data_IF_796214111519
#
_entry.id   IF_796214111519
#
_cell.length_a   1.000
_cell.length_b   1.000
_cell.length_c   1.000
_cell.angle_alpha   90.00
_cell.angle_beta   90.00
_cell.angle_gamma   90.00
#
_symmetry.space_group_name_H-M   'P 1'
#
loop_
_entity.id
_entity.type
_entity.pdbx_description
1 polymer ?
#
# COMPACT_ATOMS: atom_id res chain seq x y z
N UNK A 1 13.38 28.45 107.04
CA UNK A 1 14.40 27.41 106.64
C UNK A 1 13.52 26.08 106.27
N UNK A 2 14.60 25.74 105.08
CA UNK A 2 14.14 24.48 104.42
C UNK A 2 13.02 23.87 103.19
N UNK A 3 13.46 23.71 102.35
CA UNK A 3 13.31 23.05 101.06
C UNK A 3 12.74 21.93 100.85
N UNK A 4 11.45 21.38 99.81
CA UNK A 4 11.27 20.39 99.62
C UNK A 4 11.30 20.52 97.71
N UNK A 5 12.29 19.59 97.25
CA UNK A 5 12.29 19.09 96.08
C UNK A 5 11.41 18.66 94.99
N UNK A 6 12.35 19.18 93.85
CA UNK A 6 11.53 18.69 92.51
C UNK A 6 11.68 17.24 92.46
N UNK A 7 10.67 16.48 92.65
CA UNK A 7 10.83 15.15 90.92
C UNK A 7 9.62 14.49 91.27
N UNK A 8 8.96 14.60 89.94
CA UNK A 8 7.93 13.72 89.53
C UNK A 8 6.93 14.45 88.56
N UNK A 9 7.51 14.90 87.50
CA UNK A 9 6.77 15.45 86.07
C UNK A 9 7.05 15.39 84.81
N UNK A 10 7.95 14.43 84.80
CA UNK A 10 9.19 14.35 83.40
C UNK A 10 8.84 13.12 82.34
N UNK A 11 8.17 11.90 83.83
CA UNK A 11 8.21 10.60 82.82
C UNK A 11 6.66 10.70 82.29
N UNK A 12 5.50 11.21 82.37
CA UNK A 12 4.06 10.36 81.47
C UNK A 12 4.17 11.66 80.82
N UNK A 13 4.63 12.70 79.94
CA UNK A 13 4.10 13.52 79.61
C UNK A 13 4.88 12.73 77.89
N UNK A 14 5.88 12.32 77.54
CA UNK A 14 6.74 11.40 76.72
C UNK A 14 6.47 10.49 76.16
N UNK A 15 5.65 9.49 76.87
CA UNK A 15 4.89 8.15 76.65
C UNK A 15 3.68 8.79 75.69
N UNK A 16 2.75 9.25 75.95
CA UNK A 16 1.51 9.68 75.13
C UNK A 16 1.86 10.40 73.66
N UNK A 17 2.84 11.50 73.65
CA UNK A 17 3.55 12.19 72.52
C UNK A 17 3.68 10.77 71.24
N UNK A 18 4.48 9.08 71.79
CA UNK A 18 5.19 8.67 71.28
C UNK A 18 3.67 7.37 70.74
N UNK A 19 2.58 7.15 71.33
CA UNK A 19 1.27 6.78 71.41
C UNK A 19 0.52 7.79 69.91
N UNK A 20 0.51 8.59 70.08
CA UNK A 20 -0.40 9.71 69.32
C UNK A 20 0.19 9.82 67.87
N UNK A 21 1.49 9.72 67.89
CA UNK A 21 2.27 9.94 66.23
C UNK A 21 2.24 8.53 65.91
N UNK A 22 1.98 7.48 65.81
CA UNK A 22 1.85 5.83 65.69
C UNK A 22 0.57 5.29 65.51
N UNK A 23 -0.42 6.00 66.25
CA UNK A 23 -1.62 6.07 65.66
C UNK A 23 -2.23 6.80 64.56
N UNK A 24 -1.64 8.04 64.56
CA UNK A 24 -2.09 9.07 63.42
C UNK A 24 -1.33 8.54 62.31
N UNK A 25 -0.20 8.28 62.36
CA UNK A 25 0.84 7.30 61.17
C UNK A 25 -0.01 5.82 60.50
N UNK A 26 -0.84 5.58 61.49
CA UNK A 26 -1.45 4.35 60.89
C UNK A 26 -3.13 4.33 60.35
N UNK A 27 -3.68 5.10 60.81
CA UNK A 27 -4.46 5.62 60.33
C UNK A 27 -4.87 6.61 59.32
N UNK A 28 -3.88 7.02 58.86
CA UNK A 28 -3.57 8.25 57.75
C UNK A 28 -2.89 6.96 56.62
N UNK A 29 -2.02 5.30 57.53
CA UNK A 29 -1.93 4.61 56.08
C UNK A 29 -3.13 3.65 55.82
N UNK A 30 -3.94 3.63 56.82
CA UNK A 30 -4.95 2.83 56.46
C UNK A 30 -6.03 3.45 55.42
N UNK A 31 -6.22 4.84 56.04
CA UNK A 31 -7.14 5.52 55.46
C UNK A 31 -6.71 6.05 53.19
N UNK A 32 -5.05 5.83 53.12
CA UNK A 32 -4.76 5.77 51.88
C UNK A 32 -5.02 4.38 51.07
N UNK A 33 -4.82 3.36 52.25
CA UNK A 33 -5.49 2.32 51.25
C UNK A 33 -6.81 1.74 51.19
N UNK A 34 -7.71 2.37 51.78
CA UNK A 34 -9.25 2.16 51.76
C UNK A 34 -9.78 3.29 50.52
N UNK A 35 -9.18 3.96 49.81
CA UNK A 35 -9.05 4.53 48.39
C UNK A 35 -8.41 4.58 47.84
N UNK A 36 -8.43 3.04 47.05
CA UNK A 36 -8.05 2.58 45.35
C UNK A 36 -9.46 3.79 44.93
N UNK A 37 -9.19 4.45 43.69
CA UNK A 37 -9.58 4.85 42.75
C UNK A 37 -9.59 3.58 42.13
N UNK A 38 -11.29 3.36 41.80
CA UNK A 38 -11.75 2.41 41.20
C UNK A 38 -11.16 1.77 39.72
N UNK A 39 -9.99 0.99 40.02
CA UNK A 39 -8.94 0.72 38.82
C UNK A 39 -10.46 0.74 37.96
N UNK A 40 -10.34 1.56 37.14
CA UNK A 40 -10.56 1.74 35.16
C UNK A 40 -9.63 0.60 35.27
N UNK A 41 -10.67 -0.75 34.78
CA UNK A 41 -10.09 -1.76 33.87
C UNK A 41 -9.51 -0.79 33.01
N UNK A 42 -8.09 -0.36 33.04
CA UNK A 42 -7.58 -0.33 31.50
C UNK A 42 -7.68 -1.54 30.73
N UNK A 43 -8.15 -1.20 29.67
CA UNK A 43 -8.21 -2.43 28.63
C UNK A 43 -7.09 -3.36 29.03
N UNK A 44 -7.23 -4.72 28.71
CA UNK A 44 -6.48 -5.76 28.84
C UNK A 44 -6.25 -6.19 27.30
N UNK A 45 -5.34 -6.48 26.25
CA UNK A 45 -5.30 -6.77 25.40
C UNK A 45 -5.24 -8.92 25.94
N UNK A 46 -4.94 -9.12 26.52
CA UNK A 46 -4.66 -10.47 27.17
C UNK A 46 -5.62 -11.76 26.77
N UNK A 47 -6.69 -11.31 27.45
CA UNK A 47 -7.90 -12.24 26.76
C UNK A 47 -8.44 -12.16 25.33
N UNK A 48 -7.80 -11.47 24.40
CA UNK A 48 -8.22 -11.65 23.04
C UNK A 48 -6.40 -12.32 22.37
N UNK A 49 -5.88 -11.61 22.69
CA UNK A 49 -4.31 -12.39 22.20
C UNK A 49 -3.93 -13.81 22.56
N UNK A 50 -4.22 -14.49 23.79
CA UNK A 50 -4.54 -15.71 24.14
C UNK A 50 -4.84 -16.88 23.28
N UNK A 51 -6.60 -16.51 22.80
CA UNK A 51 -7.24 -17.23 21.51
C UNK A 51 -6.43 -16.68 20.44
N UNK A 52 -6.44 -15.38 19.66
CA UNK A 52 -6.51 -15.27 18.46
C UNK A 52 -4.78 -15.13 17.95
N UNK A 53 -4.13 -15.56 18.59
CA UNK A 53 -2.87 -15.77 18.32
C UNK A 53 -2.41 -17.09 18.37
N UNK A 54 -3.76 -18.21 18.50
CA UNK A 54 -3.21 -19.59 18.53
C UNK A 54 -4.44 -20.20 17.11
N UNK A 55 -4.22 -21.02 16.51
CA UNK A 55 -5.55 -21.34 15.07
C UNK A 55 -5.65 -22.52 15.74
N UNK A 56 -5.69 -23.22 16.84
CA UNK A 56 -6.14 -24.43 17.54
C UNK A 56 -7.20 -24.26 18.41
N UNK A 57 -7.16 -22.39 18.94
CA UNK A 57 -8.23 -22.08 19.92
C UNK A 57 -9.12 -21.30 19.28
N UNK A 58 -9.24 -21.45 17.81
CA UNK A 58 -10.44 -20.68 17.05
C UNK A 58 -11.28 -21.78 16.64
N UNK A 59 -12.35 -21.35 16.74
CA UNK A 59 -13.37 -22.07 16.23
C UNK A 59 -13.35 -21.43 14.86
N UNK A 60 -13.39 -20.76 14.92
CA UNK A 60 -12.95 -19.95 13.10
C UNK A 60 -12.28 -19.78 12.49
N UNK A 61 -11.48 -19.78 11.95
CA UNK A 61 -9.82 -19.61 11.77
C UNK A 61 -9.66 -18.67 10.69
N UNK A 62 -10.90 -19.02 9.74
CA UNK A 62 -10.79 -18.19 8.20
C UNK A 62 -12.06 -17.66 7.66
N UNK A 63 -12.51 -16.55 7.04
CA UNK A 63 -13.68 -16.00 6.28
C UNK A 63 -13.27 -15.60 4.96
N UNK A 64 -14.72 -15.78 4.26
CA UNK A 64 -14.86 -15.25 2.95
C UNK A 64 -14.47 -14.09 3.09
N UNK A 65 -13.95 -13.10 2.57
CA UNK A 65 -14.27 -11.70 1.87
C UNK A 65 -14.28 -11.63 0.33
N UNK A 66 -15.36 -10.65 -0.28
CA UNK A 66 -15.55 -10.91 -1.71
C UNK A 66 -14.82 -9.34 -2.46
N UNK A 67 -14.19 -9.40 -3.37
CA UNK A 67 -13.84 -8.21 -4.03
C UNK A 67 -15.13 -7.65 -4.45
N UNK A 68 -15.02 -6.37 -3.83
CA UNK A 68 -16.54 -5.59 -4.57
C UNK A 68 -16.56 -5.12 -5.85
N UNK A 69 -15.49 -5.44 -6.89
CA UNK A 69 -15.13 -5.06 -8.03
C UNK A 69 -15.32 -5.99 -8.81
N UNK A 70 -14.62 -7.24 -8.76
CA UNK A 70 -14.33 -8.33 -9.48
C UNK A 70 -15.32 -9.94 -9.10
N UNK A 71 -15.90 -9.36 -7.58
CA UNK A 71 -16.49 -10.95 -7.04
C UNK A 71 -15.72 -11.83 -6.66
N UNK A 72 -14.46 -11.62 -6.73
CA UNK A 72 -13.49 -12.68 -6.14
C UNK A 72 -13.87 -12.78 -4.74
N UNK A 73 -13.73 -14.39 -4.54
CA UNK A 73 -13.68 -14.71 -2.81
C UNK A 73 -12.33 -15.30 -2.32
N UNK A 74 -12.04 -14.16 -1.78
CA UNK A 74 -10.70 -14.09 -0.99
C UNK A 74 -10.80 -14.72 0.19
N UNK A 75 -9.94 -15.26 0.85
CA UNK A 75 -9.73 -16.31 2.04
C UNK A 75 -8.82 -15.11 3.15
N UNK A 76 -9.76 -14.60 3.84
CA UNK A 76 -8.73 -14.08 5.44
C UNK A 76 -8.96 -14.60 6.52
N UNK A 77 -7.54 -14.62 7.24
CA UNK A 77 -7.38 -15.42 8.72
C UNK A 77 -7.73 -14.33 9.61
N UNK A 78 -8.00 -15.28 10.95
CA UNK A 78 -8.52 -14.46 12.06
C UNK A 78 -8.02 -14.33 12.99
N UNK A 79 -6.56 -15.26 12.85
CA UNK A 79 -5.20 -15.16 13.24
C UNK A 79 -4.76 -13.97 13.36
N UNK A 80 -4.22 -13.30 14.54
CA UNK A 80 -3.46 -12.34 15.06
C UNK A 80 -2.16 -12.78 15.14
N UNK A 81 -1.15 -12.35 14.11
CA UNK A 81 0.23 -12.12 14.39
C UNK A 81 0.71 -10.88 15.78
N UNK A 82 1.12 -11.59 16.56
CA UNK A 82 1.10 -10.44 17.67
C UNK A 82 2.38 -9.74 16.90
N UNK A 83 3.12 -9.95 16.48
CA UNK A 83 4.14 -8.90 16.48
C UNK A 83 4.31 -8.09 15.02
N UNK A 84 3.19 -8.53 14.14
CA UNK A 84 3.03 -7.72 13.07
C UNK A 84 1.72 -6.74 13.69
N UNK A 85 1.14 -7.28 14.73
CA UNK A 85 0.02 -6.52 15.38
C UNK A 85 0.30 -4.87 16.26
N UNK A 86 1.11 -5.50 17.09
CA UNK A 86 2.19 -4.62 17.97
C UNK A 86 3.27 -3.53 16.83
N UNK A 87 3.14 -3.79 15.85
CA UNK A 87 4.48 -3.30 15.06
C UNK A 87 3.36 -1.80 14.02
N UNK A 88 1.93 -2.28 14.18
CA UNK A 88 1.13 -1.35 13.70
C UNK A 88 1.12 -0.02 14.22
N UNK A 89 0.47 0.75 13.77
CA UNK A 89 -0.03 1.91 14.26
C UNK A 89 -1.07 1.57 15.44
N UNK A 90 -1.82 0.86 15.43
CA UNK A 90 -2.86 0.39 16.24
C UNK A 90 -2.51 -0.55 17.28
N UNK A 91 -1.46 -1.11 17.56
CA UNK A 91 -0.90 -2.37 18.09
C UNK A 91 0.28 -1.77 19.36
N UNK A 92 0.37 0.06 19.63
CA UNK A 92 0.84 -0.03 20.86
C UNK A 92 0.66 -0.03 22.35
N UNK A 93 1.29 0.13 22.76
CA UNK A 93 0.19 -0.08 24.44
C UNK A 93 -0.40 0.97 24.92
N UNK A 94 -1.06 1.90 23.98
CA UNK A 94 -2.12 2.97 24.25
C UNK A 94 -3.67 2.67 23.56
N UNK A 95 -3.85 1.21 22.95
CA UNK A 95 -4.67 0.15 21.92
C UNK A 95 -5.04 -0.77 22.46
N UNK A 96 -6.24 -0.91 22.79
CA UNK A 96 -7.14 -2.72 23.08
C UNK A 96 -8.17 -2.81 21.53
N UNK A 97 -7.75 -4.14 21.43
CA UNK A 97 -8.68 -4.68 20.93
C UNK A 97 -10.28 -4.46 20.48
N UNK A 98 -10.98 -3.86 22.09
CA UNK A 98 -12.38 -3.91 22.38
C UNK A 98 -12.62 -2.05 21.78
N UNK A 99 -11.36 -1.47 22.05
CA UNK A 99 -11.26 -0.02 21.29
C UNK A 99 -12.30 0.59 20.09
N UNK A 100 -12.08 -0.88 18.90
CA UNK A 100 -12.42 -0.94 17.63
C UNK A 100 -13.30 -1.89 17.72
N UNK A 101 -13.62 -3.30 18.16
CA UNK A 101 -14.73 -4.47 18.44
C UNK A 101 -15.39 -3.58 19.63
N UNK A 102 -15.84 -2.47 19.65
CA UNK A 102 -16.59 -1.70 20.86
C UNK A 102 -17.77 -3.15 21.33
N UNK A 103 -18.04 -3.76 20.69
CA UNK A 103 -19.13 -4.77 21.07
C UNK A 103 -19.06 -6.03 21.81
N UNK A 104 -17.52 -5.80 22.36
CA UNK A 104 -17.09 -6.28 23.32
C UNK A 104 -16.29 -6.15 24.86
N UNK A 105 -16.70 -4.69 24.57
CA UNK A 105 -16.68 -3.90 25.58
C UNK A 105 -17.07 -4.82 26.78
N UNK A 106 -16.67 -4.76 28.02
CA UNK A 106 -16.78 -5.48 29.10
C UNK A 106 -17.82 -6.99 29.61
N UNK A 107 -17.12 -7.36 27.68
CA UNK A 107 -18.19 -8.83 27.84
C UNK A 107 -17.01 -9.57 28.83
N UNK A 108 -17.55 -10.74 29.13
CA UNK A 108 -17.11 -12.31 29.57
C UNK A 108 -16.61 -12.99 28.57
N UNK A 109 -15.59 -13.10 27.94
CA UNK A 109 -15.03 -14.00 26.70
C UNK A 109 -14.37 -15.18 27.62
N UNK A 110 -14.36 -15.36 28.59
CA UNK A 110 -13.96 -16.74 29.15
C UNK A 110 -14.25 -18.31 27.88
N UNK A 111 -15.55 -17.72 27.89
CA UNK A 111 -15.54 -19.26 26.54
C UNK A 111 -15.83 -18.73 25.12
N UNK A 112 -15.08 -17.54 25.03
CA UNK A 112 -14.94 -16.91 23.87
C UNK A 112 -16.15 -16.13 23.32
N UNK A 113 -15.93 -15.53 22.31
CA UNK A 113 -17.51 -14.22 21.84
C UNK A 113 -18.25 -15.13 20.52
N UNK A 114 -19.50 -14.49 20.08
CA UNK A 114 -19.82 -14.79 18.73
C UNK A 114 -19.50 -14.67 17.87
N UNK A 115 -19.51 -15.39 16.92
CA UNK A 115 -18.81 -14.85 15.31
C UNK A 115 -19.11 -13.77 14.53
N UNK A 116 -19.13 -13.26 14.21
CA UNK A 116 -19.35 -11.81 13.19
C UNK A 116 -20.07 -10.77 13.88
N UNK A 117 -18.72 -10.31 14.33
CA UNK A 117 -18.85 -8.99 15.19
C UNK A 117 -19.43 -7.87 14.65
N UNK A 118 -20.25 -6.87 14.84
CA UNK A 118 -19.88 -5.54 14.18
C UNK A 118 -18.72 -4.94 13.58
N UNK A 119 -18.73 -4.42 12.15
CA UNK A 119 -17.96 -3.85 11.68
C UNK A 119 -17.39 -3.10 12.49
N UNK A 120 -15.96 -2.72 12.47
CA UNK A 120 -15.38 -1.46 13.15
C UNK A 120 -15.79 -0.20 12.69
N UNK A 121 -15.55 0.41 13.42
CA UNK A 121 -15.81 2.11 13.04
C UNK A 121 -14.82 2.47 13.85
N UNK A 122 -13.65 3.43 12.45
CA UNK A 122 -12.94 4.23 11.86
C UNK A 122 -12.85 5.40 12.30
N UNK A 123 -14.60 6.04 12.35
CA UNK A 123 -14.48 7.09 12.04
C UNK A 123 -14.68 7.99 12.41
N UNK A 124 -15.86 7.53 13.89
CA UNK A 124 -16.70 8.29 14.77
C UNK A 124 -15.82 8.74 16.03
N UNK A 125 -14.77 7.93 16.22
CA UNK A 125 -13.82 8.20 17.45
C UNK A 125 -12.38 9.01 16.73
N UNK A 126 -12.20 8.30 16.09
CA UNK A 126 -10.36 8.48 15.03
C UNK A 126 -10.21 9.17 14.24
N UNK A 127 -11.39 8.70 12.72
CA UNK A 127 -10.38 8.99 11.98
C UNK A 127 -11.65 9.90 10.74
N UNK A 128 -12.35 10.76 11.73
CA UNK A 128 -13.07 12.03 10.93
C UNK A 128 -12.63 13.01 9.73
N UNK A 129 -11.60 13.23 10.12
CA UNK A 129 -11.12 14.16 9.18
C UNK A 129 -10.55 13.68 7.70
N UNK A 130 -9.87 12.20 7.61
CA UNK A 130 -9.98 11.24 6.57
C UNK A 130 -11.17 10.96 5.94
N UNK A 131 -12.00 10.47 6.78
CA UNK A 131 -13.26 10.31 6.45
C UNK A 131 -14.50 11.27 5.54
N UNK A 132 -14.22 12.78 6.17
CA UNK A 132 -14.70 13.63 5.44
C UNK A 132 -14.51 13.59 4.30
N UNK A 133 -12.67 13.78 3.88
CA UNK A 133 -12.37 13.92 2.90
C UNK A 133 -12.72 12.79 1.77
N UNK A 134 -12.99 11.80 1.88
CA UNK A 134 -13.43 10.00 1.57
C UNK A 134 -14.65 10.13 1.24
N UNK A 135 -15.54 11.08 2.10
CA UNK A 135 -16.86 11.14 1.59
C UNK A 135 -17.22 11.73 0.58
N UNK A 136 -16.64 13.13 0.01
CA UNK A 136 -16.10 14.18 -1.15
C UNK A 136 -15.57 13.32 -2.01
N UNK A 137 -15.01 11.95 -2.21
CA UNK A 137 -14.21 11.59 -3.31
C UNK A 137 -15.54 11.31 -4.15
N UNK A 138 -15.05 10.89 -5.89
CA UNK A 138 -15.64 10.73 -6.56
C UNK A 138 -16.20 8.87 -6.40
N UNK A 139 -14.71 7.79 -5.64
CA UNK A 139 -15.21 6.79 -5.37
C UNK A 139 -16.84 7.03 -4.88
N UNK A 140 -16.98 7.41 -3.39
CA UNK A 140 -18.49 7.78 -3.01
C UNK A 140 -19.11 7.84 -3.87
N UNK A 141 -19.08 8.91 -4.54
CA UNK A 141 -20.10 9.51 -5.44
C UNK A 141 -20.50 8.61 -6.38
N UNK A 142 -19.83 7.78 -7.48
CA UNK A 142 -19.63 7.71 -8.60
C UNK A 142 -20.38 5.73 -8.49
N UNK A 143 -19.62 5.58 -7.18
CA UNK A 143 -20.19 3.81 -6.83
C UNK A 143 -21.79 4.20 -6.36
N UNK A 144 -21.91 5.05 -5.28
CA UNK A 144 -23.61 5.26 -4.87
C UNK A 144 -24.41 5.29 -6.50
N UNK A 145 -24.19 6.31 -7.44
CA UNK A 145 -24.66 6.62 -8.20
C UNK A 145 -24.96 5.55 -9.64
N UNK A 146 -24.04 4.71 -9.87
CA UNK A 146 -24.49 3.44 -10.20
C UNK A 146 -24.60 1.82 -9.73
N UNK A 147 -24.91 2.43 -8.53
CA UNK A 147 -25.90 1.02 -7.19
C UNK A 147 -24.77 -0.20 -7.48
N UNK A 148 -23.75 0.25 -6.72
CA UNK A 148 -22.23 -0.33 -6.49
C UNK A 148 -21.85 -0.11 -4.84
N UNK A 149 -21.50 -1.37 -4.32
CA UNK A 149 -21.12 -1.20 -3.18
C UNK A 149 -19.81 -0.26 -3.06
N UNK A 150 -19.61 0.66 -2.12
CA UNK A 150 -18.28 1.78 -2.02
C UNK A 150 -17.67 1.13 -1.40
N UNK A 151 -16.28 1.32 -1.56
CA UNK A 151 -15.04 0.88 -1.13
C UNK A 151 -15.42 1.33 0.39
N UNK A 152 -14.67 0.43 1.39
CA UNK A 152 -14.83 0.55 2.84
C UNK A 152 -13.02 0.98 3.20
N UNK A 153 -12.95 1.67 4.17
CA UNK A 153 -11.46 1.84 4.55
C UNK A 153 -10.49 0.58 4.60
N UNK A 154 -10.93 -0.37 5.31
CA UNK A 154 -10.31 -1.67 5.05
C UNK A 154 -9.95 -2.07 3.89
N UNK A 155 -10.54 -1.57 2.64
CA UNK A 155 -10.69 -2.23 1.30
C UNK A 155 -9.23 -1.12 0.60
N UNK A 156 -8.72 -0.13 1.39
CA UNK A 156 -7.52 0.21 1.15
C UNK A 156 -6.04 0.35 2.41
N UNK A 157 -6.90 0.48 3.25
CA UNK A 157 -5.98 0.23 4.23
C UNK A 157 -5.67 -1.17 5.19
N UNK A 158 -6.73 -1.88 5.01
CA UNK A 158 -6.27 -3.47 5.56
C UNK A 158 -6.20 -4.90 4.69
N UNK A 159 -5.76 -3.91 3.03
CA UNK A 159 -4.99 -4.86 2.28
C UNK A 159 -3.62 -5.01 1.98
N UNK A 160 -2.58 -4.89 0.99
CA UNK A 160 -1.08 -5.09 1.39
C UNK A 160 -0.23 -3.94 1.92
N UNK A 161 -1.10 -2.56 2.00
CA UNK A 161 -0.38 -1.96 3.07
C UNK A 161 0.06 -2.07 4.59
N UNK A 162 -0.92 -2.31 5.02
CA UNK A 162 -0.52 -2.91 6.70
C UNK A 162 -0.12 -4.75 6.88
N UNK A 163 -0.95 -5.61 6.18
CA UNK A 163 -0.57 -6.85 6.47
C UNK A 163 0.75 -7.14 5.60
N UNK A 164 1.83 -7.39 5.94
CA UNK A 164 3.10 -8.10 6.00
C UNK A 164 3.23 -8.51 4.22
N UNK A 165 3.89 -7.28 3.72
CA UNK A 165 4.16 -7.67 2.67
C UNK A 165 4.85 -8.96 2.52
N UNK A 166 4.59 -9.86 1.39
CA UNK A 166 5.15 -11.13 1.71
C UNK A 166 6.69 -11.53 1.29
N UNK A 167 6.99 -10.33 1.51
CA UNK A 167 8.72 -10.32 1.74
C UNK A 167 9.18 -9.48 2.52
N UNK A 168 8.48 -9.67 3.73
CA UNK A 168 8.89 -9.02 5.26
C UNK A 168 9.40 -7.96 5.19
N UNK A 169 9.39 -6.84 4.78
CA UNK A 169 9.59 -5.65 4.87
C UNK A 169 8.49 -4.38 5.84
N UNK A 170 8.87 -3.41 6.46
CA UNK A 170 8.29 -2.91 7.28
C UNK A 170 8.14 -1.63 6.86
N UNK A 171 6.74 -0.94 7.37
CA UNK A 171 6.41 0.51 7.29
C UNK A 171 6.81 1.15 8.56
N UNK A 172 7.70 1.74 9.06
CA UNK A 172 7.83 2.47 10.87
C UNK A 172 6.83 3.21 11.18
N UNK A 173 6.23 2.98 12.42
CA UNK A 173 5.31 3.49 13.12
C UNK A 173 5.31 5.24 13.11
N UNK A 174 6.58 5.49 13.16
CA UNK A 174 6.94 6.97 13.25
C UNK A 174 7.25 7.53 11.69
N UNK A 175 6.87 6.77 10.47
CA UNK A 175 7.09 7.76 9.31
C UNK A 175 5.98 8.15 8.39
N UNK A 176 5.83 9.51 8.13
CA UNK A 176 4.38 10.17 7.65
C UNK A 176 4.14 8.91 6.05
N UNK A 177 3.15 8.20 6.30
CA UNK A 177 2.92 7.53 5.54
C UNK A 177 3.23 7.68 3.91
N UNK A 178 2.91 8.84 3.60
CA UNK A 178 3.09 9.79 2.59
C UNK A 178 4.13 9.73 1.62
N UNK A 179 5.25 9.77 2.52
CA UNK A 179 6.84 9.65 2.28
C UNK A 179 7.26 8.16 2.56
N UNK A 180 7.18 7.19 3.30
CA UNK A 180 7.37 5.83 3.96
C UNK A 180 7.52 5.13 2.12
N UNK A 181 8.00 4.60 1.39
CA UNK A 181 8.61 3.74 0.43
C UNK A 181 7.59 2.80 0.09
N UNK A 182 8.00 1.39 1.19
CA UNK A 182 7.09 0.68 1.00
C UNK A 182 5.74 1.03 1.50
N UNK A 183 5.10 1.70 2.00
CA UNK A 183 3.26 2.58 1.90
C UNK A 183 3.47 2.63 0.73
N UNK A 184 4.18 3.54 0.23
CA UNK A 184 3.95 4.19 -1.47
C UNK A 184 4.12 3.05 -2.18
N UNK A 185 5.17 2.09 -2.57
CA UNK A 185 5.10 0.78 -3.00
C UNK A 185 3.71 -0.21 -2.82
N UNK A 186 3.14 0.04 -1.90
CA UNK A 186 2.08 -1.39 -1.64
C UNK A 186 0.62 -0.36 -1.78
N UNK A 187 0.38 0.92 -1.70
CA UNK A 187 -0.52 2.05 -2.36
C UNK A 187 -0.37 1.49 -4.01
N UNK A 188 0.42 1.25 -4.37
CA UNK A 188 0.34 1.31 -6.13
C UNK A 188 -0.62 -0.30 -6.08
N UNK A 189 -0.17 -1.46 -6.05
CA UNK A 189 -0.98 -2.80 -5.77
C UNK A 189 -2.65 -2.46 -5.26
N UNK A 190 -2.53 -1.58 -3.95
CA UNK A 190 -3.76 -1.19 -3.46
C UNK A 190 -5.05 -1.02 -4.23
N UNK A 191 -4.56 0.61 -5.18
CA UNK A 191 -5.55 1.06 -6.22
C UNK A 191 -5.35 -0.41 -7.48
N UNK A 192 -4.51 -0.99 -8.12
CA UNK A 192 -4.75 -2.32 -8.71
C UNK A 192 -5.55 -3.11 -8.67
N UNK A 193 -5.57 -3.20 -7.48
CA UNK A 193 -6.60 -4.45 -7.33
C UNK A 193 -7.69 -4.14 -7.50
N UNK A 194 -8.69 -2.76 -7.56
CA UNK A 194 -9.83 -2.61 -8.73
C UNK A 194 -9.74 -1.98 -10.33
N UNK A 195 -8.68 -1.17 -10.04
CA UNK A 195 -8.30 -0.46 -11.82
C UNK A 195 -7.10 -1.41 -12.60
N UNK A 196 -7.18 -2.45 -12.55
CA UNK A 196 -6.41 -3.27 -13.37
C UNK A 196 -5.51 -2.85 -14.65
N UNK A 197 -6.44 -1.97 -15.26
CA UNK A 197 -6.26 -1.32 -16.31
C UNK A 197 -5.55 -0.07 -16.60
N UNK A 198 -5.44 0.67 -14.99
CA UNK A 198 -4.66 1.91 -15.29
C UNK A 198 -3.61 1.31 -14.61
N UNK A 199 -3.37 0.31 -13.50
CA UNK A 199 -2.04 -0.13 -12.80
C UNK A 199 -1.37 -0.10 -14.44
N UNK A 200 -1.72 -1.38 -15.38
CA UNK A 200 -1.12 -1.97 -16.29
C UNK A 200 -0.61 -0.94 -17.42
N UNK A 201 -1.46 0.53 -17.42
CA UNK A 201 -0.72 1.62 -18.32
C UNK A 201 0.21 2.72 -17.46
N UNK A 202 -0.06 2.32 -16.44
CA UNK A 202 0.73 2.69 -15.09
C UNK A 202 2.22 2.21 -15.51
N UNK A 203 2.18 0.94 -15.46
CA UNK A 203 3.51 0.02 -15.02
C UNK A 203 4.41 0.21 -16.75
N UNK A 204 3.37 0.71 -17.32
CA UNK A 204 4.24 0.79 -19.09
C UNK A 204 4.60 2.59 -19.20
N UNK A 205 4.83 3.40 -18.60
CA UNK A 205 5.22 5.09 -18.48
C UNK A 205 6.65 4.60 -17.28
N UNK A 206 7.54 5.36 -17.74
CA UNK A 206 8.51 5.58 -17.06
C UNK A 206 8.28 5.65 -15.45
N UNK A 207 7.29 6.28 -14.61
CA UNK A 207 7.10 6.74 -13.22
C UNK A 207 6.58 4.96 -12.76
N UNK A 208 6.33 4.33 -13.64
CA UNK A 208 5.24 2.96 -13.43
C UNK A 208 6.76 1.94 -13.56
N UNK A 209 7.60 2.02 -14.29
CA UNK A 209 8.80 1.29 -14.98
C UNK A 209 9.92 1.11 -13.28
N UNK A 210 9.74 2.86 -12.94
CA UNK A 210 10.93 3.13 -11.93
C UNK A 210 10.59 2.70 -10.95
N UNK A 211 8.91 2.58 -10.45
CA UNK A 211 8.48 2.05 -9.11
C UNK A 211 8.68 0.67 -9.08
N UNK A 212 8.59 -0.28 -10.47
CA UNK A 212 8.71 -1.28 -10.81
C UNK A 212 10.00 -1.89 -10.64
N UNK A 213 11.13 -1.11 -10.26
CA UNK A 213 12.32 -1.88 -10.11
C UNK A 213 12.63 -1.52 -8.21
N UNK A 214 11.46 -1.13 -7.77
CA UNK A 214 11.53 -0.93 -6.28
C UNK A 214 11.75 0.89 -6.14
N UNK A 215 11.88 1.10 -6.96
CA UNK A 215 11.96 2.80 -6.28
C UNK A 215 11.19 3.48 -6.41
N UNK A 216 10.51 4.02 -4.78
CA UNK A 216 9.13 4.57 -4.31
C UNK A 216 9.04 5.30 -3.28
N UNK A 217 10.18 6.10 -3.27
CA UNK A 217 10.99 7.64 -2.65
C UNK A 217 9.94 8.56 -3.28
N UNK A 218 9.87 9.62 -2.72
CA UNK A 218 9.41 10.94 -3.05
C UNK A 218 9.41 11.24 -4.55
N UNK A 219 10.82 11.10 -4.91
CA UNK A 219 11.57 11.26 -5.99
C UNK A 219 10.60 10.98 -7.34
N UNK A 220 9.87 10.10 -6.93
CA UNK A 220 8.90 9.18 -8.10
C UNK A 220 7.41 9.37 -7.36
N UNK A 221 6.74 9.78 -8.22
CA UNK A 221 5.13 9.56 -8.25
C UNK A 221 4.52 8.70 -7.90
N UNK A 222 3.47 8.02 -6.95
CA UNK A 222 2.43 7.17 -7.05
C UNK A 222 0.96 7.66 -7.47
N UNK A 223 0.59 6.50 -7.56
CA UNK A 223 -1.09 6.80 -7.90
C UNK A 223 -2.00 8.19 -6.79
N UNK A 224 -1.55 8.01 -5.68
CA UNK A 224 -2.02 8.93 -5.02
C UNK A 224 -1.24 10.35 -4.95
N UNK A 225 0.10 10.75 -5.31
CA UNK A 225 0.81 11.89 -5.93
C UNK A 225 0.24 12.63 -6.50
N UNK A 226 -0.50 12.18 -7.87
CA UNK A 226 -1.43 12.87 -8.54
C UNK A 226 -2.67 12.66 -8.21
N UNK A 227 -3.45 11.75 -8.21
CA UNK A 227 -4.58 11.79 -7.65
C UNK A 227 -5.53 12.20 -6.52
N UNK A 228 -4.52 11.75 -5.48
CA UNK A 228 -4.85 12.43 -4.06
C UNK A 228 -5.02 11.06 -3.18
N UNK A 229 -5.29 11.61 -1.94
CA UNK A 229 -5.19 10.08 -0.61
C UNK A 229 -6.99 9.63 -0.82
N UNK A 230 -7.18 10.62 0.27
CA UNK A 230 -9.03 10.28 0.87
C UNK A 230 -10.03 11.11 -0.29
N UNK A 231 -9.46 12.03 -0.63
CA UNK A 231 -10.50 13.02 -1.55
C UNK A 231 -9.79 12.70 -2.83
N UNK A 232 -9.87 11.64 -3.65
CA UNK A 232 -9.93 11.81 -5.32
C UNK A 232 -10.74 12.18 -6.28
N UNK A 233 -10.47 12.90 -6.97
CA UNK A 233 -11.25 13.66 -7.73
C UNK A 233 -10.94 13.54 -9.22
N UNK A 234 -12.31 13.64 -10.00
CA UNK A 234 -12.01 12.89 -11.15
C UNK A 234 -11.60 13.95 -11.98
N UNK A 235 -10.83 13.47 -13.34
CA UNK A 235 -10.09 14.85 -13.76
C UNK A 235 -10.51 16.05 -14.88
N UNK A 236 -12.63 15.93 -14.77
CA UNK A 236 -12.78 16.97 -14.87
C UNK A 236 -13.33 17.83 -14.12
N UNK A 237 -13.11 17.56 -12.70
CA UNK A 237 -13.04 18.52 -11.42
C UNK A 237 -12.02 19.81 -11.63
N UNK A 238 -12.28 20.36 -11.56
CA UNK A 238 -11.40 21.84 -11.53
C UNK A 238 -10.53 21.77 -10.05
N UNK A 239 -11.30 20.89 -8.96
CA UNK A 239 -10.43 20.82 -7.44
C UNK A 239 -9.92 19.71 -8.18
N UNK A 240 -9.56 19.04 -8.92
CA UNK A 240 -8.71 17.36 -8.63
C UNK A 240 -7.15 18.24 -9.42
N UNK A 241 -6.32 17.32 -8.85
CA UNK A 241 -4.38 17.04 -8.80
C UNK A 241 -4.45 17.07 -10.24
N UNK A 242 -5.63 16.04 -10.74
CA UNK A 242 -5.42 15.37 -11.97
C UNK A 242 -6.56 16.70 -13.74
N UNK A 243 -6.41 17.75 -12.79
CA UNK A 243 -7.58 18.47 -13.51
C UNK A 243 -6.65 19.45 -14.21
N UNK A 244 -7.55 20.29 -15.34
CA UNK A 244 -6.65 21.16 -16.50
C UNK A 244 -6.22 22.49 -15.57
N UNK A 245 -6.63 22.78 -14.53
CA UNK A 245 -6.52 23.72 -13.74
C UNK A 245 -5.48 23.33 -12.83
N UNK A 246 -5.05 22.36 -12.16
CA UNK A 246 -4.03 21.88 -11.04
C UNK A 246 -2.61 21.57 -11.75
N UNK A 247 -3.01 20.54 -13.20
CA UNK A 247 -1.74 19.61 -13.58
C UNK A 247 -0.46 20.37 -14.15
N UNK A 248 -0.65 21.61 -14.13
CA UNK A 248 0.92 22.13 -14.06
C UNK A 248 1.58 21.98 -12.85
N UNK A 249 0.97 22.43 -11.67
CA UNK A 249 1.27 22.35 -10.29
C UNK A 249 1.69 20.68 -10.17
N UNK A 250 0.66 20.24 -10.37
CA UNK A 250 1.00 18.46 -9.95
C UNK A 250 1.93 17.83 -10.39
N UNK A 251 2.54 18.09 -11.49
CA UNK A 251 3.62 18.31 -12.23
C UNK A 251 5.09 18.70 -11.94
N UNK A 252 4.14 20.00 -11.88
CA UNK A 252 5.67 20.75 -11.35
C UNK A 252 6.31 20.88 -9.98
N UNK A 253 5.95 19.73 -8.76
CA UNK A 253 5.96 19.37 -7.98
C UNK A 253 7.30 18.67 -7.93
N UNK A 254 7.91 18.13 -9.03
CA UNK A 254 8.90 17.18 -9.00
C UNK A 254 9.63 17.50 -10.65
N UNK A 255 8.85 18.14 -11.64
CA UNK A 255 9.25 18.83 -13.07
C UNK A 255 9.57 20.24 -12.98
N UNK A 256 10.65 20.86 -12.34
CA UNK A 256 10.89 21.96 -12.62
C UNK A 256 10.99 22.73 -13.91
N UNK A 257 10.08 23.87 -14.04
CA UNK A 257 9.77 24.00 -15.86
C UNK A 257 9.08 23.82 -16.20
N UNK A 258 7.97 22.64 -15.49
CA UNK A 258 6.67 22.32 -16.08
C UNK A 258 5.62 23.34 -16.74
N UNK A 259 5.38 22.75 -17.94
CA UNK A 259 4.66 24.06 -18.82
C UNK A 259 3.17 23.21 -19.72
N UNK A 260 2.89 24.07 -20.10
CA UNK A 260 1.46 23.38 -21.01
C UNK A 260 1.51 22.53 -22.30
N UNK A 261 3.27 22.09 -22.51
CA UNK A 261 3.42 21.58 -23.58
C UNK A 261 3.49 20.16 -22.58
N UNK A 262 4.53 20.33 -21.89
CA UNK A 262 4.99 18.75 -21.30
C UNK A 262 4.06 18.14 -20.22
N UNK A 263 3.09 19.06 -19.76
CA UNK A 263 1.19 18.02 -19.27
C UNK A 263 0.50 17.89 -20.16
N UNK A 264 0.60 17.65 -21.40
CA UNK A 264 -0.14 17.19 -22.33
C UNK A 264 0.38 15.67 -22.16
N UNK A 265 1.70 15.27 -21.80
CA UNK A 265 1.89 13.82 -21.62
C UNK A 265 1.21 13.19 -20.90
N UNK A 266 0.65 11.76 -21.55
CA UNK A 266 -0.58 10.98 -20.94
C UNK A 266 0.36 9.92 -20.02
N UNK A 267 -0.09 9.57 -18.64
CA UNK A 267 0.72 9.44 -18.05
C UNK A 267 -0.33 7.31 -17.59
N UNK A 268 -1.26 7.30 -18.58
CA UNK A 268 -2.40 6.30 -18.42
C UNK A 268 -2.09 6.02 -20.27
N UNK A 269 -1.51 5.68 -21.12
CA UNK A 269 -1.55 5.70 -22.38
C UNK A 269 -2.49 4.34 -22.60
N UNK A 270 -3.31 4.44 -23.48
CA UNK A 270 -3.96 3.01 -23.64
C UNK A 270 -3.10 2.36 -24.61
N UNK A 271 -2.67 0.73 -23.42
CA UNK A 271 -2.09 0.21 -24.11
C UNK A 271 -2.12 -1.10 -25.19
N UNK A 272 -1.59 -0.41 -26.43
CA UNK A 272 -1.77 -1.69 -27.39
C UNK A 272 -2.16 -3.26 -27.05
N UNK A 273 -3.06 -3.77 -26.39
CA UNK A 273 -3.00 -5.26 -26.21
C UNK A 273 -3.53 -6.02 -27.71
N UNK A 274 -3.26 -7.52 -27.75
CA UNK A 274 -3.90 -8.19 -29.14
C UNK A 274 -4.95 -7.86 -29.94
N UNK A 275 -6.17 -7.24 -28.72
CA UNK A 275 -7.58 -6.43 -29.53
C UNK A 275 -7.33 -5.29 -30.91
N UNK A 276 -6.11 -4.30 -29.86
CA UNK A 276 -5.51 -2.98 -30.85
C UNK A 276 -5.14 -4.04 -32.02
N UNK A 277 -4.61 -5.00 -32.16
CA UNK A 277 -3.53 -5.36 -33.01
C UNK A 277 -4.67 -5.92 -34.18
N UNK A 278 -5.35 -6.68 -33.71
CA UNK A 278 -6.42 -7.40 -34.10
C UNK A 278 -7.04 -6.09 -35.09
N UNK A 279 -7.88 -5.31 -34.36
CA UNK A 279 -8.04 -4.26 -35.27
C UNK A 279 -7.25 -3.30 -35.95
N UNK A 280 -6.14 -3.34 -35.96
CA UNK A 280 -4.87 -2.71 -36.96
C UNK A 280 -4.82 -3.86 -38.37
N UNK A 281 -5.23 -4.71 -38.34
CA UNK A 281 -5.07 -6.06 -38.67
C UNK A 281 -6.26 -6.16 -39.89
N UNK A 282 -7.20 -6.31 -39.01
CA UNK A 282 -8.51 -5.36 -40.14
C UNK A 282 -8.93 -4.20 -40.40
N UNK A 283 -8.25 -3.10 -40.12
CA UNK A 283 -8.39 -1.58 -40.95
C UNK A 283 -7.34 -2.13 -42.00
N UNK A 284 -6.31 -2.74 -41.61
CA UNK A 284 -5.34 -3.07 -42.90
C UNK A 284 -5.72 -3.81 -43.82
N UNK A 285 -6.22 -4.72 -44.05
CA UNK A 285 -6.99 -5.42 -44.74
C UNK A 285 -8.33 -4.79 -45.57
N UNK A 286 -8.69 -3.94 -44.63
CA UNK A 286 -9.80 -3.44 -44.88
C UNK A 286 -9.76 -1.87 -45.79
N UNK A 287 -8.69 -1.41 -45.90
CA UNK A 287 -7.74 -0.30 -46.44
C UNK A 287 -8.02 0.19 -47.16
N UNK A 288 -8.43 -0.83 -48.19
CA UNK A 288 -9.08 -0.22 -49.76
C UNK A 288 -10.09 -0.27 -49.64
N UNK A 289 -11.66 -0.43 -48.74
CA UNK A 289 -12.73 -0.60 -49.08
C UNK A 289 -13.18 0.85 -47.75
N UNK A 290 -12.30 1.27 -46.67
CA UNK A 290 -12.75 1.89 -45.64
C UNK A 290 -11.20 2.53 -45.02
N UNK A 291 -10.62 3.50 -45.89
CA UNK A 291 -9.32 4.58 -45.67
C UNK A 291 -9.55 4.73 -44.38
N UNK A 292 -10.64 5.48 -44.18
CA UNK A 292 -10.41 6.55 -42.87
C UNK A 292 -9.96 5.77 -41.44
N UNK A 293 -10.61 4.44 -41.56
CA UNK A 293 -10.36 3.69 -39.85
C UNK A 293 -8.83 3.48 -40.06
N UNK A 294 -8.22 3.13 -41.10
CA UNK A 294 -6.78 2.89 -41.07
C UNK A 294 -6.21 4.84 -40.74
N UNK A 295 -6.32 5.68 -41.46
CA UNK A 295 -6.04 6.92 -41.43
C UNK A 295 -5.77 7.24 -39.73
N UNK A 296 -7.04 6.94 -39.08
CA UNK A 296 -7.24 7.48 -37.47
C UNK A 296 -6.21 6.47 -36.91
N UNK A 297 -5.83 5.15 -37.34
CA UNK A 297 -5.03 4.57 -36.34
C UNK A 297 -3.65 4.96 -36.57
N UNK A 298 -3.25 5.56 -37.93
CA UNK A 298 -1.85 6.07 -38.10
C UNK A 298 -1.42 7.21 -37.88
N UNK A 299 -2.70 7.72 -37.32
CA UNK A 299 -2.65 9.78 -37.05
C UNK A 299 -1.96 9.11 -35.54
N UNK A 300 -1.87 8.17 -34.69
CA UNK A 300 -1.32 8.06 -33.29
C UNK A 300 -0.10 8.17 -33.42
N UNK A 301 0.68 9.33 -32.62
CA UNK A 301 2.18 9.01 -32.44
C UNK A 301 2.70 7.91 -32.01
N UNK A 302 2.37 7.20 -31.03
CA UNK A 302 2.53 6.05 -30.41
C UNK A 302 2.15 4.57 -31.46
N UNK A 303 1.57 4.75 -32.33
CA UNK A 303 1.94 3.91 -33.56
C UNK A 303 2.76 4.57 -34.80
N UNK A 304 2.74 6.01 -34.86
CA UNK A 304 4.32 5.96 -35.66
C UNK A 304 5.48 5.42 -34.98
N UNK A 305 5.35 5.61 -33.71
CA UNK A 305 7.05 5.46 -32.75
C UNK A 305 7.14 3.71 -32.77
N UNK A 306 6.28 3.06 -32.70
CA UNK A 306 5.89 1.68 -32.93
C UNK A 306 6.28 1.29 -34.19
N UNK A 307 6.14 1.56 -35.52
CA UNK A 307 6.60 1.13 -36.36
C UNK A 307 7.93 1.44 -36.51
N UNK A 308 8.42 2.66 -36.70
CA UNK A 308 9.38 3.02 -36.42
C UNK A 308 10.41 1.85 -35.91
N UNK A 309 9.92 1.79 -34.85
CA UNK A 309 10.93 0.63 -34.28
C UNK A 309 10.66 -0.53 -34.48
N UNK A 310 9.67 -1.20 -35.22
CA UNK A 310 9.77 -2.49 -35.36
C UNK A 310 10.26 -2.66 -36.89
N UNK A 311 10.60 -1.20 -37.51
CA UNK A 311 11.24 -1.43 -39.06
C UNK A 311 12.88 -1.29 -38.69
N UNK A 312 13.32 -0.52 -37.54
CA UNK A 312 14.07 -0.58 -37.11
C UNK A 312 15.30 -2.09 -36.38
N UNK A 313 14.04 -2.46 -35.59
CA UNK A 313 14.73 -3.93 -35.19
C UNK A 313 14.40 -4.93 -36.44
N UNK A 314 13.65 -4.65 -37.49
CA UNK A 314 14.18 -5.26 -38.72
C UNK A 314 15.26 -5.29 -39.59
N UNK A 315 15.39 -4.17 -39.39
CA UNK A 315 16.71 -3.85 -40.20
C UNK A 315 18.01 -3.98 -39.43
N UNK A 316 17.81 -4.57 -37.73
CA UNK A 316 18.98 -5.13 -37.46
C UNK A 316 18.61 -6.38 -37.73
N UNK A 317 17.89 -7.28 -37.61
CA UNK A 317 17.69 -8.70 -37.62
C UNK A 317 18.13 -9.41 -39.18
N UNK A 318 17.90 -8.25 -40.26
CA UNK A 318 18.55 -8.67 -41.47
C UNK A 318 20.05 -8.56 -41.47
N UNK A 319 20.51 -7.31 -41.48
CA UNK A 319 21.85 -7.14 -40.91
C UNK A 319 22.73 -8.14 -40.15
N UNK A 320 22.14 -8.34 -39.15
CA UNK A 320 22.36 -10.17 -38.12
C UNK A 320 22.51 -11.22 -39.11
N UNK A 321 21.35 -10.97 -39.74
CA UNK A 321 21.31 -12.63 -40.69
C UNK A 321 22.16 -12.34 -41.79
N UNK A 322 22.52 -11.48 -42.13
CA UNK A 322 23.80 -11.25 -43.98
C UNK A 322 25.11 -11.20 -43.06
N UNK A 323 24.99 -11.05 -41.49
CA UNK A 323 26.78 -11.58 -41.37
C UNK A 323 26.55 -12.94 -40.91
N UNK A 324 25.31 -13.75 -40.46
CA UNK A 324 25.85 -14.98 -40.44
C UNK A 324 25.33 -15.75 -41.37
N UNK A 325 24.98 -15.87 -42.37
CA UNK A 325 25.03 -16.20 -43.94
C UNK A 325 26.70 -15.92 -44.41
N UNK A 326 27.11 -14.20 -44.50
CA UNK A 326 28.27 -14.93 -45.02
C UNK A 326 28.92 -15.77 -44.35
N UNK A 327 29.40 -15.88 -42.78
CA UNK A 327 30.21 -16.51 -41.97
C UNK A 327 29.73 -17.82 -42.34
N UNK A 328 28.62 -18.69 -42.30
CA UNK A 328 28.28 -19.69 -43.12
C UNK A 328 28.63 -20.18 -44.29
N UNK A 329 28.82 -19.41 -45.46
CA UNK A 329 29.06 -19.44 -46.52
C UNK A 329 30.52 -19.42 -46.57
N UNK A 330 31.25 -18.50 -46.01
CA UNK A 330 32.82 -18.65 -45.82
C UNK A 330 33.34 -20.05 -45.25
N UNK A 331 32.61 -20.48 -44.19
CA UNK A 331 32.61 -22.05 -43.78
C UNK A 331 32.31 -22.86 -44.53
N UNK A 332 31.50 -22.73 -45.33
CA UNK A 332 31.28 -23.69 -46.50
C UNK A 332 32.76 -23.84 -47.76
N UNK A 333 32.89 -22.66 -48.11
CA UNK A 333 34.19 -21.97 -48.76
C UNK A 333 35.31 -23.13 -48.31
N UNK A 334 35.36 -23.05 -47.57
CA UNK A 334 36.64 -23.63 -46.03
C UNK A 334 36.19 -25.79 -46.56
N UNK A 335 35.60 -25.52 -45.72
CA UNK A 335 35.36 -26.99 -46.10
C UNK A 335 35.47 -27.77 -47.34
N UNK A 336 34.74 -26.82 -48.40
CA UNK A 336 35.17 -27.94 -49.54
C UNK A 336 36.44 -27.63 -50.43
N UNK A 337 37.09 -26.52 -50.00
CA UNK A 337 38.44 -26.13 -50.50
C UNK A 337 39.49 -27.38 -50.04
N UNK A 338 39.25 -27.26 -48.37
CA UNK A 338 39.58 -28.74 -47.76
C UNK A 338 39.95 -30.07 -48.21
N UNK A 339 38.03 -30.02 -48.42
CA UNK A 339 37.58 -31.41 -49.01
C UNK A 339 38.31 -32.11 -50.70
N UNK A 340 38.43 -30.73 -51.64
CA UNK A 340 38.85 -30.67 -52.91
C UNK A 340 40.51 -30.78 -53.00
N UNK A 341 41.27 -30.90 -51.87
CA UNK A 341 42.57 -30.97 -51.65
C UNK A 341 43.07 -30.02 -52.21
N UNK A 342 42.73 -28.65 -52.37
CA UNK A 342 43.38 -27.48 -52.07
C UNK A 342 43.59 -26.87 -50.80
N UNK A 343 44.35 -27.67 -50.19
CA UNK A 343 45.13 -27.41 -49.20
C UNK A 343 46.23 -26.39 -49.78
N UNK A 344 46.18 -25.01 -50.00
CA UNK A 344 47.76 -24.13 -50.16
C UNK A 344 49.44 -24.88 -49.65
N UNK A 345 49.30 -25.31 -50.85
CA UNK A 345 51.33 -25.95 -50.61
C UNK A 345 51.41 -24.34 -50.25
N UNK A 346 52.72 -24.88 -48.79
CA UNK A 346 53.12 -23.77 -48.31
C UNK A 346 53.98 -22.92 -49.44
N UNK A 347 54.41 -23.06 -50.59
CA UNK A 347 55.31 -22.27 -51.49
C UNK A 347 54.59 -20.81 -52.17
N UNK A 348 53.45 -20.57 -51.78
CA UNK A 348 52.71 -19.46 -52.54
C UNK A 348 53.01 -18.40 -50.95
N UNK A 349 53.74 -18.16 -49.81
CA UNK A 349 53.15 -17.07 -49.41
C UNK A 349 55.09 -16.76 -48.81
N UNK A 350 56.17 -16.66 -49.73
CA UNK A 350 57.44 -15.97 -49.87
C UNK A 350 57.07 -14.57 -50.86
#
# INVERSE_FOLDING_TARGET
MVYKSEKSLRGEVLSSFKKIKLCVLVVVSVAIIGLSPAVLTAGDNGPCIECHTKPDKLKTVEKAKINPVTGEIKVVSMVVDEVTFNASAHGGEDFFCTDCHQDLDGADLTEGHKPNLKPVDCITFCHDDPADDYLQSNHVKLMKQNNKDVPTCKDCHAGLTYHYASLGEKSPMDVPRGTDPLHRRLTIESCGECHQEYLDSYRNNAHGQVTALGHTDTDVPVCFDCHGKHKILNSTDPESKVGKEKILETCGNCHAGANASFVKHVEHPQIKNINYYKKLISAIKEARSNPENLKTILKNPQTILCAVFVMYVGILAFTFSSFGIHSLLSWFAVARDEYKGKGHTDEEQH
#
